data_IF_439325373395
#
_entry.id   IF_439325373395
#
_cell.length_a   1.000
_cell.length_b   1.000
_cell.length_c   1.000
_cell.angle_alpha   90.00
_cell.angle_beta   90.00
_cell.angle_gamma   90.00
#
_symmetry.space_group_name_H-M   'P 1'
#
loop_
_entity.id
_entity.type
_entity.pdbx_description
1 polymer ?
#
# COMPACT_ATOMS: atom_id res chain seq x y z
N UNK A 1 12.63 48.95 10.68
CA UNK A 1 11.47 47.61 9.59
C UNK A 1 12.09 48.57 7.58
N UNK A 2 12.31 47.70 6.92
CA UNK A 2 11.54 46.18 7.21
C UNK A 2 12.36 45.16 7.14
N UNK A 3 12.55 43.98 7.30
CA UNK A 3 11.20 43.27 7.12
C UNK A 3 12.01 41.82 5.64
N UNK A 4 13.06 41.59 5.80
CA UNK A 4 13.74 40.48 5.02
C UNK A 4 13.48 39.11 5.19
N UNK A 5 11.94 38.72 4.66
CA UNK A 5 11.45 37.61 4.40
C UNK A 5 12.21 36.68 3.59
N UNK A 6 13.24 35.62 4.12
CA UNK A 6 13.82 34.36 2.91
C UNK A 6 13.00 33.25 3.25
N UNK A 7 12.58 32.87 2.15
CA UNK A 7 12.20 31.62 2.48
C UNK A 7 13.49 30.68 2.28
N UNK A 8 12.77 29.33 2.81
CA UNK A 8 14.28 28.42 2.46
C UNK A 8 14.31 28.01 0.88
N UNK A 9 15.35 27.56 0.68
CA UNK A 9 15.38 26.28 -0.65
C UNK A 9 14.29 25.26 -0.24
N UNK A 10 13.73 25.09 -0.85
CA UNK A 10 12.99 23.46 -0.46
C UNK A 10 14.23 22.26 -1.43
N UNK A 11 14.28 21.26 -0.23
CA UNK A 11 15.03 19.98 -0.47
C UNK A 11 14.84 19.52 -1.74
N UNK A 12 16.14 18.55 -3.12
CA UNK A 12 15.91 17.85 -3.43
C UNK A 12 16.81 17.21 -3.46
N UNK A 13 17.20 15.70 -2.95
CA UNK A 13 17.84 14.64 -3.10
C UNK A 13 17.14 13.22 -4.01
N UNK A 14 17.06 13.50 -5.35
CA UNK A 14 16.64 12.43 -6.19
C UNK A 14 17.41 10.89 -5.55
N UNK A 15 16.21 10.23 -5.78
CA UNK A 15 16.66 8.54 -5.39
C UNK A 15 16.10 7.44 -6.44
N UNK A 16 16.73 7.31 -7.42
CA UNK A 16 16.39 6.75 -8.64
C UNK A 16 16.83 4.91 -7.90
N UNK A 17 15.81 4.02 -8.32
CA UNK A 17 15.84 2.89 -8.17
C UNK A 17 15.37 2.34 -9.45
N UNK A 18 16.19 2.01 -9.93
CA UNK A 18 15.55 1.00 -11.81
C UNK A 18 15.25 -0.43 -11.04
N UNK A 19 14.16 -0.50 -11.20
CA UNK A 19 13.35 -1.71 -11.40
C UNK A 19 13.47 -2.34 -12.55
N UNK A 20 14.60 -3.82 -12.44
CA UNK A 20 14.74 -4.33 -14.09
C UNK A 20 13.51 -5.29 -13.64
N UNK A 21 12.84 -5.30 -14.70
CA UNK A 21 11.35 -6.06 -14.95
C UNK A 21 11.85 -7.61 -15.64
N UNK A 22 11.45 -8.39 -14.73
CA UNK A 22 11.08 -9.89 -15.32
C UNK A 22 9.94 -10.15 -15.14
N UNK A 23 9.68 -10.49 -16.83
CA UNK A 23 8.52 -10.87 -16.85
C UNK A 23 8.64 -12.56 -16.35
N UNK A 24 7.52 -12.76 -16.26
CA UNK A 24 7.07 -14.33 -16.11
C UNK A 24 5.37 -14.08 -15.86
N UNK A 25 4.63 -14.24 -16.81
CA UNK A 25 3.01 -14.32 -17.28
C UNK A 25 2.65 -15.75 -16.00
N UNK A 26 2.68 -15.39 -14.51
CA UNK A 26 1.86 -15.84 -13.70
C UNK A 26 0.89 -15.04 -13.49
N UNK A 27 -0.42 -15.58 -13.10
CA UNK A 27 -1.79 -14.47 -12.94
C UNK A 27 -1.33 -13.77 -11.70
N UNK A 28 -1.33 -13.06 -10.94
CA UNK A 28 -0.42 -12.44 -10.25
C UNK A 28 -2.04 -11.61 -9.36
N UNK A 29 -2.39 -12.33 -8.08
CA UNK A 29 -3.59 -11.84 -7.64
C UNK A 29 -3.25 -10.55 -7.18
N UNK A 30 -4.96 -9.73 -7.01
CA UNK A 30 -5.18 -8.39 -7.09
C UNK A 30 -5.27 -8.29 -5.35
N UNK A 31 -5.69 -7.96 -4.50
CA UNK A 31 -6.07 -7.84 -3.57
C UNK A 31 -6.97 -6.43 -3.39
N UNK A 32 -8.27 -5.79 -2.62
CA UNK A 32 -8.25 -4.32 -2.52
C UNK A 32 -8.83 -4.61 -1.02
N UNK A 33 -7.85 -3.60 0.06
CA UNK A 33 -8.43 -3.58 1.18
C UNK A 33 -9.02 -1.90 1.81
N UNK A 34 -9.76 -2.00 2.94
CA UNK A 34 -9.91 -0.79 3.02
C UNK A 34 -9.35 -0.87 4.62
N UNK A 35 -8.39 0.32 5.43
CA UNK A 35 -7.63 -0.12 6.59
C UNK A 35 -8.67 1.13 7.09
N UNK A 36 -8.67 0.69 8.85
CA UNK A 36 -9.23 1.07 9.73
C UNK A 36 -8.27 1.32 10.34
N UNK A 37 -7.70 2.75 10.97
CA UNK A 37 -6.89 2.53 11.82
C UNK A 37 -7.50 4.01 12.73
N UNK A 38 -6.70 4.03 14.00
CA UNK A 38 -6.72 5.05 14.73
C UNK A 38 -6.88 6.40 13.96
N UNK A 39 -7.43 7.86 14.31
CA UNK A 39 -7.49 9.15 14.09
C UNK A 39 -5.82 9.49 14.01
N UNK A 40 -5.15 9.62 15.36
CA UNK A 40 -4.15 10.04 15.36
C UNK A 40 -2.98 9.33 14.98
N UNK A 41 -2.68 7.88 14.85
CA UNK A 41 -2.00 7.33 14.09
C UNK A 41 -1.84 7.42 12.54
N UNK A 42 -2.73 7.85 12.21
CA UNK A 42 -3.41 8.14 10.50
C UNK A 42 -2.32 8.33 9.50
N UNK A 43 -1.30 9.33 10.16
CA UNK A 43 -0.34 9.83 8.97
C UNK A 43 0.94 9.14 8.92
N UNK A 44 1.07 8.54 10.14
CA UNK A 44 1.92 6.99 10.75
C UNK A 44 2.01 5.87 9.31
N UNK A 45 0.42 5.52 9.80
CA UNK A 45 0.01 4.18 8.86
C UNK A 45 0.38 4.35 7.16
N UNK A 46 -0.30 5.39 7.12
CA UNK A 46 -0.13 6.24 5.19
C UNK A 46 1.15 6.01 5.06
N UNK A 47 2.22 6.61 5.81
CA UNK A 47 3.76 6.71 5.69
C UNK A 47 4.21 5.27 5.71
N UNK A 48 4.02 4.71 6.65
CA UNK A 48 4.20 2.99 7.06
C UNK A 48 4.00 1.96 5.79
N UNK A 49 2.02 2.33 5.12
CA UNK A 49 1.98 1.37 3.91
C UNK A 49 2.75 1.49 2.82
N UNK A 50 3.07 3.01 2.70
CA UNK A 50 3.89 3.64 1.58
C UNK A 50 5.20 3.06 1.33
N UNK A 51 5.56 2.33 2.28
CA UNK A 51 7.28 1.36 2.46
C UNK A 51 7.02 0.29 1.95
N UNK A 52 5.81 -0.46 2.22
CA UNK A 52 5.54 -1.58 1.70
C UNK A 52 5.75 -1.89 0.24
N UNK A 53 6.51 -2.82 0.07
CA UNK A 53 6.66 -3.24 -1.56
C UNK A 53 5.30 -4.01 -2.21
N UNK A 54 5.35 -3.53 -3.21
CA UNK A 54 3.48 -4.65 -3.77
C UNK A 54 2.59 -3.96 -3.12
N UNK A 55 2.59 -2.83 -2.45
CA UNK A 55 1.21 -1.92 -2.16
C UNK A 55 0.89 -0.62 -2.83
N UNK A 56 -0.27 0.15 -3.03
CA UNK A 56 -0.66 0.46 -3.98
C UNK A 56 -1.81 1.26 -2.86
N UNK A 57 -1.35 2.40 -2.32
CA UNK A 57 -2.15 3.09 -1.21
C UNK A 57 -2.98 4.74 -1.89
N UNK A 58 -4.21 4.15 -2.05
CA UNK A 58 -5.06 5.34 -2.48
C UNK A 58 -5.46 6.24 -1.75
N UNK A 59 -6.28 7.89 -2.13
CA UNK A 59 -6.17 9.02 -1.02
C UNK A 59 -7.05 8.39 -0.01
N UNK A 60 -6.57 8.82 1.14
CA UNK A 60 -7.32 8.96 2.30
C UNK A 60 -8.54 9.30 2.51
N UNK A 61 -9.62 8.88 3.04
CA UNK A 61 -11.19 8.55 3.27
C UNK A 61 -11.34 8.76 4.64
N UNK A 62 -12.34 8.90 5.03
CA UNK A 62 -13.22 9.03 6.13
C UNK A 62 -13.88 7.94 6.64
N UNK A 63 -13.92 6.64 5.27
CA UNK A 63 -13.75 5.28 5.61
C UNK A 63 -12.82 4.21 5.66
N UNK A 64 -11.57 5.14 5.54
CA UNK A 64 -10.08 3.93 5.67
C UNK A 64 -9.47 4.55 4.81
N UNK A 65 -8.36 3.71 4.98
CA UNK A 65 -7.25 3.91 3.86
C UNK A 65 -7.42 3.23 2.69
N UNK A 66 -7.73 3.29 1.71
CA UNK A 66 -8.06 2.13 0.18
C UNK A 66 -6.54 2.35 0.12
N UNK A 67 -6.15 0.36 -0.02
CA UNK A 67 -4.82 -0.32 -0.67
C UNK A 67 -5.55 -1.00 -1.11
N UNK A 68 -4.48 -1.40 -2.53
CA UNK A 68 -4.27 -2.62 -3.38
C UNK A 68 -3.03 -2.94 -2.91
N UNK A 69 -3.25 -4.37 -2.92
CA UNK A 69 -1.96 -5.32 -2.88
C UNK A 69 -1.72 -6.15 -4.20
N UNK A 70 -0.65 -6.41 -5.12
CA UNK A 70 0.33 -7.31 -6.16
C UNK A 70 0.42 -8.36 -5.39
N UNK A 71 0.16 -9.29 -5.28
CA UNK A 71 1.04 -10.55 -4.82
C UNK A 71 1.48 -11.87 -6.46
N UNK A 72 2.83 -12.13 -5.60
CA UNK A 72 3.15 -13.02 -6.64
C UNK A 72 2.58 -14.27 -6.19
N UNK A 73 1.84 -14.58 -5.19
CA UNK A 73 0.96 -15.87 -5.30
C UNK A 73 -0.40 -15.84 -4.24
N UNK A 74 -1.36 -16.69 -4.20
CA UNK A 74 -2.45 -17.19 -3.45
C UNK A 74 -2.19 -16.81 -2.25
N UNK A 75 -0.88 -17.53 -1.79
CA UNK A 75 -0.54 -17.86 -0.19
C UNK A 75 0.03 -16.13 0.33
N UNK A 76 0.47 -15.65 -0.65
CA UNK A 76 0.87 -13.89 -0.43
C UNK A 76 -0.28 -12.87 -0.18
N UNK A 77 -1.22 -13.45 -0.98
CA UNK A 77 -2.03 -12.86 -1.00
C UNK A 77 -2.95 -13.02 0.62
N UNK A 78 -3.28 -14.40 0.68
CA UNK A 78 -3.84 -14.72 1.99
C UNK A 78 -2.72 -13.81 3.02
N UNK A 79 -1.66 -14.07 3.20
CA UNK A 79 -0.92 -13.57 4.65
C UNK A 79 -0.49 -12.16 4.54
N UNK A 80 -1.17 -11.41 3.15
CA UNK A 80 -1.51 -9.64 3.50
C UNK A 80 -1.99 -9.06 4.15
N UNK A 81 -3.23 -10.10 4.95
CA UNK A 81 -4.52 -9.27 5.73
C UNK A 81 -3.38 -9.22 6.96
N UNK A 82 -2.58 -10.69 7.27
CA UNK A 82 -2.09 -10.51 8.71
C UNK A 82 -0.68 -9.20 8.56
N UNK A 83 -0.09 -9.21 7.76
CA UNK A 83 0.89 -8.63 7.01
C UNK A 83 0.10 -6.90 7.96
N UNK A 84 -0.94 -6.47 7.53
CA UNK A 84 -1.75 -4.67 7.30
C UNK A 84 -2.05 -4.83 8.76
N UNK A 85 -2.72 -6.20 9.33
CA UNK A 85 -3.48 -6.23 10.54
C UNK A 85 -2.19 -5.63 11.92
N UNK A 86 -0.58 -6.58 11.45
CA UNK A 86 0.24 -6.26 12.12
C UNK A 86 1.05 -4.94 12.47
N UNK A 87 0.73 -3.94 11.44
CA UNK A 87 1.38 -2.49 11.42
C UNK A 87 0.67 -1.93 13.10
N UNK A 88 1.44 -1.26 13.57
CA UNK A 88 0.93 -0.54 14.36
C UNK A 88 -0.49 0.51 14.27
N UNK A 89 -0.93 0.85 14.89
CA UNK A 89 -2.52 1.87 14.87
C UNK A 89 -3.45 1.55 13.46
N UNK A 90 -2.88 -0.13 13.37
CA UNK A 90 -4.20 -0.58 12.27
C UNK A 90 -5.09 -0.99 13.38
N UNK A 91 -6.45 -1.08 13.03
CA UNK A 91 -7.81 -1.08 13.82
C UNK A 91 -8.14 -2.83 13.05
N UNK A 92 -7.80 -3.15 11.99
CA UNK A 92 -8.62 -3.59 10.70
C UNK A 92 -8.52 -3.68 9.27
N UNK A 93 -8.13 -4.83 9.09
CA UNK A 93 -7.87 -4.48 7.08
C UNK A 93 -9.32 -5.22 6.73
N UNK A 94 -10.33 -4.91 5.97
CA UNK A 94 -11.26 -4.98 5.20
C UNK A 94 -10.99 -5.74 3.97
N UNK A 95 -11.04 -6.54 3.60
CA UNK A 95 -10.84 -6.98 2.05
C UNK A 95 -12.17 -6.61 1.19
N UNK A 96 -11.82 -5.75 0.20
CA UNK A 96 -13.07 -5.03 -0.57
C UNK A 96 -13.38 -5.56 -1.16
N UNK A 97 -12.07 -6.54 -1.90
CA UNK A 97 -11.85 -6.76 -3.31
C UNK A 97 -10.64 -8.03 -3.78
N UNK A 98 -11.08 -9.36 -4.34
CA UNK A 98 -10.11 -10.41 -4.32
C UNK A 98 -10.07 -10.91 -5.77
N UNK A 99 -9.04 -10.22 -6.63
CA UNK A 99 -9.04 -11.56 -7.83
C UNK A 99 -8.01 -12.75 -7.81
N UNK A 100 -9.22 -13.82 -7.47
CA UNK A 100 -8.85 -15.42 -7.87
C UNK A 100 -8.30 -15.60 -9.18
N UNK A 101 -7.36 -15.03 -10.37
CA UNK A 101 -7.03 -15.95 -11.55
C UNK A 101 -6.12 -17.24 -10.91
N UNK A 102 -7.09 -18.63 -10.64
CA UNK A 102 -6.44 -19.73 -10.49
C UNK A 102 -7.89 -20.70 -9.91
N UNK A 103 -9.11 -20.69 -11.14
CA UNK A 103 -9.76 -21.86 -11.07
C UNK A 103 -10.52 -22.20 -12.69
N UNK A 104 -9.23 -21.81 -13.19
CA UNK A 104 -9.55 -22.85 -14.42
C UNK A 104 -10.02 -24.23 -14.30
N UNK A 105 -11.08 -24.89 -13.66
CA UNK A 105 -10.60 -26.43 -13.71
C UNK A 105 -10.44 -26.82 -15.31
N UNK A 106 -9.16 -27.04 -15.54
CA UNK A 106 -8.94 -28.18 -16.75
C UNK A 106 -9.83 -29.18 -16.14
N UNK A 107 -10.82 -29.87 -17.41
CA UNK A 107 -12.11 -30.85 -17.38
C UNK A 107 -11.11 -32.30 -17.02
#
# INVERSE_FOLDING_TARGET
MPGNNRPPPLLLAAVAVAVAIKTRSSAMPISSYAIRCQENERDAVVTHLHTLTGITVGPDTDNGIPVVIESDSTQEARDSVELLEAIPGVESAVLVYHNFEDETEDS
#
